data_IF_943645496980
#
_entry.id   IF_943645496980
#
_cell.length_a   1.000
_cell.length_b   1.000
_cell.length_c   1.000
_cell.angle_alpha   90.00
_cell.angle_beta   90.00
_cell.angle_gamma   90.00
#
_symmetry.space_group_name_H-M   'P 1'
#
loop_
_entity.id
_entity.type
_entity.pdbx_description
1 polymer ?
#
# COMPACT_ATOMS: atom_id res chain seq x y z
N UNK A 1 18.12 1.28 32.84
CA UNK A 1 17.11 0.73 31.49
C UNK A 1 16.11 0.73 31.76
N UNK A 2 15.13 1.04 31.44
CA UNK A 2 13.49 1.38 32.27
C UNK A 2 12.58 0.43 31.38
N UNK A 3 11.48 0.23 31.89
CA UNK A 3 10.64 -0.78 30.97
C UNK A 3 10.10 -0.04 29.82
N UNK A 4 10.62 1.38 29.37
CA UNK A 4 9.50 2.00 28.28
C UNK A 4 10.33 2.02 27.24
N UNK A 5 11.54 1.76 27.20
CA UNK A 5 12.66 1.92 25.89
C UNK A 5 11.93 0.79 25.39
N UNK A 6 12.04 -0.97 25.98
CA UNK A 6 11.95 -2.09 25.52
C UNK A 6 10.06 -1.76 24.96
N UNK A 7 9.09 -1.63 25.39
CA UNK A 7 7.90 -1.22 24.69
C UNK A 7 7.87 -0.64 23.01
N UNK A 8 8.64 0.79 23.08
CA UNK A 8 8.70 1.59 21.97
C UNK A 8 9.50 0.23 20.85
N UNK A 9 10.52 -0.64 21.30
CA UNK A 9 10.86 -1.49 20.39
C UNK A 9 10.30 -1.99 19.67
N UNK A 10 9.60 -2.85 20.47
CA UNK A 10 8.47 -4.01 20.07
C UNK A 10 7.18 -4.01 19.43
N UNK A 11 7.06 -2.35 19.71
CA UNK A 11 5.98 -1.44 18.79
C UNK A 11 6.06 -1.73 17.35
N UNK A 12 7.00 -0.83 17.25
CA UNK A 12 7.47 -0.41 15.88
C UNK A 12 7.73 -1.67 15.00
N UNK A 13 8.40 -2.89 15.56
CA UNK A 13 8.93 -4.26 14.92
C UNK A 13 7.43 -4.71 14.64
N UNK A 14 6.34 -4.50 15.45
CA UNK A 14 4.98 -5.13 14.91
C UNK A 14 4.12 -4.53 14.28
N UNK A 15 4.20 -2.90 14.08
CA UNK A 15 3.84 -2.42 13.15
C UNK A 15 4.29 -2.46 11.99
N UNK A 16 5.64 -2.84 11.82
CA UNK A 16 6.60 -3.04 10.33
C UNK A 16 5.89 -4.67 9.66
N UNK A 17 5.98 -5.42 10.58
CA UNK A 17 5.74 -6.63 10.21
C UNK A 17 3.59 -6.49 9.91
N UNK A 18 3.01 -5.61 10.22
CA UNK A 18 1.49 -5.54 10.20
C UNK A 18 1.53 -4.79 8.79
N UNK A 19 2.52 -3.36 8.54
CA UNK A 19 2.91 -2.97 7.31
C UNK A 19 3.13 -4.28 6.21
N UNK A 20 3.86 -4.41 6.01
CA UNK A 20 4.32 -5.48 5.19
C UNK A 20 3.40 -6.60 4.90
N UNK A 21 2.52 -7.27 5.91
CA UNK A 21 1.95 -8.31 5.75
C UNK A 21 0.51 -8.23 4.91
N UNK A 22 -0.18 -7.06 5.56
CA UNK A 22 -0.98 -6.20 5.04
C UNK A 22 -0.58 -5.97 3.50
N UNK A 23 0.55 -5.05 3.40
CA UNK A 23 0.93 -4.64 2.01
C UNK A 23 1.47 -6.01 0.99
N UNK A 24 1.92 -7.33 1.41
CA UNK A 24 2.00 -8.43 0.23
C UNK A 24 0.89 -9.13 -0.05
N UNK A 25 -0.28 -9.01 1.12
CA UNK A 25 -1.79 -9.54 0.93
C UNK A 25 -2.41 -8.92 -0.03
N UNK A 26 -2.86 -7.60 0.24
CA UNK A 26 -3.45 -6.99 -1.25
C UNK A 26 -2.86 -6.98 -2.24
N UNK A 27 -1.00 -6.93 -2.34
CA UNK A 27 -0.81 -6.95 -3.62
C UNK A 27 -1.24 -8.48 -3.94
N UNK A 28 -0.69 -9.53 -3.53
CA UNK A 28 -0.89 -10.63 -4.03
C UNK A 28 -2.66 -11.10 -4.28
N UNK A 29 -3.75 -10.21 -3.54
CA UNK A 29 -5.19 -9.95 -4.11
C UNK A 29 -5.08 -9.73 -5.63
N UNK A 30 -4.79 -8.23 -5.72
CA UNK A 30 -4.49 -7.63 -7.65
C UNK A 30 -3.92 -8.19 -8.01
N UNK A 31 -2.92 -8.88 -7.63
CA UNK A 31 -1.81 -10.63 -8.54
C UNK A 31 -2.89 -11.12 -9.20
N UNK A 32 -4.09 -11.63 -8.14
CA UNK A 32 -4.79 -12.73 -8.42
C UNK A 32 -5.69 -12.33 -9.21
N UNK A 33 -6.31 -11.12 -9.11
CA UNK A 33 -6.96 -10.32 -9.81
C UNK A 33 -6.80 -10.82 -11.31
N UNK A 34 -5.90 -9.69 -11.05
CA UNK A 34 -5.09 -9.64 -12.65
C UNK A 34 -5.22 -10.99 -13.62
N UNK A 35 -4.19 -11.79 -13.28
CA UNK A 35 -4.28 -13.40 -13.63
C UNK A 35 -6.04 -13.79 -14.10
N UNK A 36 -6.66 -13.72 -12.77
CA UNK A 36 -7.92 -14.18 -13.64
C UNK A 36 -9.04 -13.31 -14.74
N UNK A 37 -7.91 -12.35 -14.99
CA UNK A 37 -8.81 -11.50 -15.70
C UNK A 37 -7.95 -12.08 -17.40
N UNK A 38 -7.07 -12.14 -17.57
CA UNK A 38 -6.09 -12.78 -18.31
C UNK A 38 -6.66 -14.14 -18.83
N UNK A 39 -6.66 -14.72 -17.74
CA UNK A 39 -7.22 -16.15 -18.45
C UNK A 39 -9.11 -16.35 -18.59
N UNK A 40 -9.96 -15.16 -17.70
CA UNK A 40 -11.11 -15.64 -18.15
C UNK A 40 -12.05 -13.97 -18.98
N UNK A 41 -11.13 -13.06 -19.09
CA UNK A 41 -11.42 -11.49 -19.85
C UNK A 41 -10.83 -11.63 -20.97
N UNK A 42 -11.61 -12.44 -22.11
CA UNK A 42 -11.42 -12.14 -23.62
C UNK A 42 -11.33 -11.15 -23.50
N UNK A 43 -11.74 -10.15 -22.91
CA UNK A 43 -12.18 -8.50 -23.70
C UNK A 43 -10.67 -7.98 -24.06
N UNK A 44 -11.25 -7.05 -25.07
CA UNK A 44 -10.33 -6.59 -25.66
C UNK A 44 -9.01 -5.65 -25.20
N UNK A 45 -8.39 -5.06 -25.89
CA UNK A 45 -7.20 -4.22 -25.24
C UNK A 45 -7.51 -3.12 -25.54
N UNK A 46 -8.22 -2.59 -24.52
CA UNK A 46 -8.43 -1.15 -24.41
C UNK A 46 -7.67 -0.63 -23.65
N UNK A 47 -7.68 0.86 -23.59
CA UNK A 47 -6.67 1.91 -22.52
C UNK A 47 -7.24 1.55 -21.42
N UNK A 48 -8.30 1.14 -21.09
CA UNK A 48 -8.98 0.68 -19.57
C UNK A 48 -8.40 -0.24 -19.16
N UNK A 49 -7.73 -1.12 -19.45
CA UNK A 49 -7.14 -2.66 -19.36
C UNK A 49 -5.58 -2.26 -18.99
N UNK A 50 -5.10 -1.53 -20.04
CA UNK A 50 -3.30 -1.41 -19.90
C UNK A 50 -3.63 0.07 -18.54
N UNK A 51 -3.95 0.51 -18.21
CA UNK A 51 -4.00 1.48 -17.53
C UNK A 51 -4.38 0.99 -15.99
N UNK A 52 -5.50 -0.34 -15.75
CA UNK A 52 -5.82 -1.15 -14.90
C UNK A 52 -3.84 -1.89 -14.68
N UNK A 53 -3.72 -2.93 -15.62
CA UNK A 53 -2.26 -3.15 -15.62
C UNK A 53 -1.10 -2.50 -14.67
N UNK A 54 -0.73 -0.94 -15.48
CA UNK A 54 0.08 -0.51 -15.23
C UNK A 54 0.11 -0.20 -13.46
N UNK A 55 -1.05 0.01 -12.73
CA UNK A 55 -1.59 0.25 -11.47
C UNK A 55 -1.40 -0.57 -10.84
N UNK A 56 -1.67 -2.35 -10.95
CA UNK A 56 -1.50 -3.33 -10.66
C UNK A 56 0.06 -3.17 -10.77
N UNK A 57 0.56 -3.68 -11.74
CA UNK A 57 2.13 -3.53 -11.52
C UNK A 57 2.79 -2.51 -10.59
N UNK A 58 2.64 -1.24 -10.83
CA UNK A 58 3.10 0.18 -10.08
C UNK A 58 2.71 -0.90 -8.58
N UNK A 59 1.70 -0.84 -8.00
CA UNK A 59 1.34 -1.24 -6.69
C UNK A 59 1.97 -2.32 -6.16
N UNK A 60 2.32 -3.47 -6.75
CA UNK A 60 3.43 -4.39 -6.77
C UNK A 60 4.48 -3.97 -6.66
N UNK A 61 5.00 -2.96 -7.36
CA UNK A 61 7.20 -2.28 -6.91
C UNK A 61 6.44 -1.47 -5.84
N UNK A 62 5.65 -0.34 -5.42
CA UNK A 62 5.47 0.20 -4.57
C UNK A 62 5.53 -1.02 -3.39
N UNK A 63 4.89 -2.27 -3.20
CA UNK A 63 5.30 -2.28 -1.89
C UNK A 63 6.45 -2.99 -2.01
N UNK A 64 7.12 -3.89 -2.92
CA UNK A 64 8.51 -4.03 -3.13
C UNK A 64 9.45 -3.03 -2.54
N UNK A 65 8.95 -1.69 -2.85
CA UNK A 65 9.95 -0.92 -2.41
C UNK A 65 9.91 -0.34 -1.51
N UNK A 66 8.86 -0.57 -0.41
CA UNK A 66 8.26 0.05 0.72
C UNK A 66 8.84 -1.05 1.58
N UNK A 67 9.71 -2.49 1.24
CA UNK A 67 10.03 -3.20 2.38
C UNK A 67 11.46 -2.96 2.25
N UNK A 68 11.88 -2.53 1.25
CA UNK A 68 13.33 -1.96 1.68
C UNK A 68 13.74 -0.59 1.78
N UNK A 69 12.48 0.64 1.39
CA UNK A 69 12.43 1.95 1.89
C UNK A 69 11.47 2.18 1.96
N UNK A 70 10.62 1.98 3.32
CA UNK A 70 9.60 2.79 4.16
C UNK A 70 8.99 3.83 3.39
N UNK A 71 10.12 5.13 3.81
CA UNK A 71 9.17 5.57 3.37
C UNK A 71 8.86 6.03 1.81
N UNK A 72 9.86 5.62 1.14
CA UNK A 72 9.70 5.89 -0.65
C UNK A 72 8.52 5.17 -1.13
N UNK A 73 8.08 3.84 -0.85
CA UNK A 73 7.48 2.79 -0.82
C UNK A 73 6.11 3.18 -0.34
N UNK A 74 6.17 3.45 0.88
CA UNK A 74 5.07 4.42 1.24
C UNK A 74 4.90 5.44 0.14
N UNK A 75 5.17 6.35 -0.18
CA UNK A 75 4.53 7.43 -1.23
C UNK A 75 4.19 6.69 -2.47
N UNK A 76 4.76 5.86 -2.73
CA UNK A 76 4.72 4.94 -4.43
C UNK A 76 3.29 4.58 -3.71
N UNK A 77 2.93 3.87 -2.68
CA UNK A 77 1.96 3.44 -2.80
C UNK A 77 0.82 3.99 -2.55
N UNK A 78 0.86 5.27 -1.63
CA UNK A 78 -0.41 6.56 -1.96
C UNK A 78 -0.27 7.01 -3.23
N UNK A 79 0.15 7.20 -3.48
CA UNK A 79 -0.04 8.11 -5.62
C UNK A 79 -1.13 6.82 -6.23
N UNK A 80 -0.23 5.36 -5.93
CA UNK A 80 -0.87 4.24 -6.45
C UNK A 80 -2.80 4.32 -6.09
N UNK A 81 -2.93 4.37 -4.94
CA UNK A 81 -4.14 4.63 -3.90
C UNK A 81 -5.22 5.86 -4.64
N UNK A 82 -4.19 7.01 -4.85
CA UNK A 82 -4.90 8.03 -5.16
C UNK A 82 -5.20 7.62 -7.16
N UNK A 83 -4.82 7.29 -7.90
CA UNK A 83 -4.54 6.77 -9.14
C UNK A 83 -6.01 5.56 -8.86
N UNK A 84 -5.66 4.72 -8.54
CA UNK A 84 -6.76 3.82 -8.10
C UNK A 84 -8.14 3.99 -7.99
N UNK A 85 -7.91 5.36 -6.96
CA UNK A 85 -9.45 5.74 -6.45
C UNK A 85 -10.28 6.75 -7.64
N UNK A 86 -8.78 7.91 -8.16
CA UNK A 86 -9.51 8.35 -9.67
C UNK A 86 -9.84 7.72 -11.06
N UNK A 87 -9.54 6.41 -10.91
CA UNK A 87 -9.59 5.77 -12.07
C UNK A 87 -10.76 4.84 -11.81
N UNK A 88 -11.40 4.05 -10.60
CA UNK A 88 -12.72 3.87 -10.31
C UNK A 88 -13.58 5.14 -10.24
N UNK A 89 -13.51 6.44 -9.66
CA UNK A 89 -14.25 7.55 -9.99
C UNK A 89 -15.00 7.87 -11.59
N UNK A 90 -14.23 7.31 -12.61
CA UNK A 90 -14.41 7.55 -14.01
C UNK A 90 -15.07 6.48 -14.13
N UNK A 91 -14.60 4.75 -13.74
CA UNK A 91 -15.56 3.60 -14.20
C UNK A 91 -16.63 3.46 -13.61
N UNK A 92 -16.91 3.99 -12.39
CA UNK A 92 -18.09 3.55 -11.76
C UNK A 92 -19.51 4.47 -12.12
N UNK A 93 -19.90 3.64 -12.87
CA UNK A 93 -21.41 4.42 -12.96
C UNK A 93 -22.18 4.23 -12.36
N UNK A 94 -21.96 3.61 -10.87
CA UNK A 94 -23.43 3.91 -9.35
C UNK A 94 -22.53 3.63 -8.92
N UNK A 95 -22.70 4.47 -7.52
CA UNK A 95 -22.04 4.45 -6.29
C UNK A 95 -20.41 4.38 -6.31
N UNK A 96 -20.09 5.44 -7.19
CA UNK A 96 -18.96 5.89 -7.05
C UNK A 96 -17.93 6.11 -5.77
N UNK A 97 -18.33 6.25 -4.49
CA UNK A 97 -18.05 6.47 -2.98
C UNK A 97 -17.41 4.99 -2.93
N UNK A 98 -18.51 4.28 -2.85
CA UNK A 98 -18.02 2.76 -2.40
C UNK A 98 -16.59 2.59 -3.35
N UNK A 99 -17.00 2.21 -5.03
CA UNK A 99 -16.24 1.83 -5.82
C UNK A 99 -14.15 2.86 -5.12
N UNK A 100 -14.30 4.01 -5.24
CA UNK A 100 -13.38 4.67 -4.89
C UNK A 100 -12.58 4.31 -3.45
N UNK A 101 -13.87 4.03 -2.39
CA UNK A 101 -13.03 2.93 -1.32
C UNK A 101 -12.52 1.70 -0.84
N UNK A 102 -13.51 1.31 -1.58
CA UNK A 102 -12.65 -0.38 -2.30
C UNK A 102 -11.62 -0.65 -3.08
N UNK A 103 -11.25 0.14 -3.98
CA UNK A 103 -10.17 0.44 -4.73
C UNK A 103 -9.35 1.04 -4.15
N UNK A 104 -8.58 2.43 -3.87
CA UNK A 104 -8.17 2.89 -3.41
C UNK A 104 -7.73 3.15 -1.60
N UNK A 105 -8.99 2.47 -0.84
CA UNK A 105 -8.94 2.34 0.67
C UNK A 105 -7.90 1.70 1.09
N UNK A 106 -7.87 0.82 0.24
CA UNK A 106 -6.63 -0.54 1.26
C UNK A 106 -5.66 -0.12 0.79
N UNK A 107 -4.69 0.78 -0.63
CA UNK A 107 -3.51 1.04 -0.96
C UNK A 107 -3.07 1.99 0.24
N UNK A 108 -4.45 2.99 0.16
CA UNK A 108 -3.92 4.12 1.42
C UNK A 108 -3.61 4.08 2.31
N UNK A 109 -4.35 3.07 2.97
CA UNK A 109 -4.41 2.59 4.49
C UNK A 109 -2.86 2.25 4.44
N UNK A 110 -2.27 1.23 4.07
CA UNK A 110 -1.43 0.84 3.97
C UNK A 110 -0.18 1.73 3.55
N UNK A 111 -0.15 2.37 2.72
CA UNK A 111 1.09 3.76 2.29
C UNK A 111 1.10 4.49 3.58
N UNK A 112 0.10 4.70 4.05
CA UNK A 112 0.01 5.55 5.11
C UNK A 112 0.68 4.69 6.59
N UNK A 113 0.27 3.59 6.31
CA UNK A 113 0.96 2.54 8.24
C UNK A 113 2.45 2.10 7.52
N UNK A 114 2.74 2.82 6.46
CA UNK A 114 4.58 2.63 5.82
C UNK A 114 5.12 4.10 6.09
N UNK A 115 4.45 5.19 6.16
CA UNK A 115 4.96 6.17 6.65
C UNK A 115 4.86 6.53 7.97
N UNK A 116 3.89 6.09 8.73
CA UNK A 116 3.92 5.85 10.11
C UNK A 116 5.04 4.91 10.60
N UNK A 117 5.35 4.37 10.17
CA UNK A 117 6.53 3.35 10.62
C UNK A 117 7.38 3.86 10.65
N UNK A 118 8.05 4.57 9.13
CA UNK A 118 8.94 5.58 9.21
C UNK A 118 9.31 6.33 10.29
N UNK A 119 8.25 7.21 10.35
CA UNK A 119 8.13 8.57 11.32
C UNK A 119 8.24 7.48 12.68
N UNK A 120 7.64 6.82 13.29
CA UNK A 120 8.16 6.10 14.59
C UNK A 120 9.49 5.94 14.72
N UNK A 121 10.16 5.14 13.75
CA UNK A 121 11.60 4.44 13.93
C UNK A 121 12.41 5.91 13.63
N UNK A 122 12.47 6.83 13.24
CA UNK A 122 13.32 8.05 13.05
C UNK A 122 13.37 8.46 14.74
N UNK A 123 12.09 8.75 14.84
CA UNK A 123 11.57 9.54 16.46
C UNK A 123 12.07 8.26 17.63
N UNK A 124 12.54 6.83 17.59
CA UNK A 124 13.29 5.99 18.64
C UNK A 124 14.44 6.01 18.44
N UNK A 125 14.72 6.71 17.28
CA UNK A 125 16.81 7.02 17.20
C UNK A 125 17.15 8.02 17.92
N UNK A 126 16.51 9.39 18.36
CA UNK A 126 16.88 10.40 18.13
C UNK A 126 16.38 10.49 19.90
N UNK A 127 15.17 9.84 20.71
CA UNK A 127 15.43 9.54 22.15
C UNK A 127 16.99 8.75 22.93
N UNK A 128 17.63 7.92 22.05
CA UNK A 128 18.59 6.93 22.62
C UNK A 128 19.97 7.92 22.56
N UNK A 129 19.91 9.02 21.62
CA UNK A 129 21.30 9.79 21.80
C UNK A 129 20.94 11.29 22.49
N UNK A 130 20.34 11.53 23.26
CA UNK A 130 20.27 12.43 24.30
C UNK A 130 20.08 12.01 26.14
N UNK A 131 20.39 10.75 25.95
CA UNK A 131 20.62 10.13 27.37
C UNK A 131 22.20 9.33 27.91
#
# INVERSE_FOLDING_TARGET
MTNNEFKIDRSVMILRWIARGLGTLIASFWLLIAILSLIYEQEQGGIESTIMALLIVSSILGVVIAWLRELEGGLIILVVAIAHSTFALIEAGHNKGFAVLISGGPFFVIGSLFIATWWRSKRSYVSTNDS
#
